data_IF_422359035821
#
_entry.id   IF_422359035821
#
_cell.length_a   1.000
_cell.length_b   1.000
_cell.length_c   1.000
_cell.angle_alpha   90.00
_cell.angle_beta   90.00
_cell.angle_gamma   90.00
#
_symmetry.space_group_name_H-M   'P 1'
#
loop_
_entity.id
_entity.type
_entity.pdbx_description
1 polymer ?
#
# COMPACT_ATOMS: atom_id res chain seq x y z
N UNK A 1 2.85 7.58 8.11
CA UNK A 1 2.13 6.73 8.45
C UNK A 1 0.42 6.91 8.43
N UNK A 2 -0.19 6.35 7.64
CA UNK A 2 -1.27 6.79 7.30
C UNK A 2 -2.19 6.35 8.76
N UNK A 3 -3.34 6.76 9.32
CA UNK A 3 -4.16 6.70 10.54
C UNK A 3 -5.70 6.00 10.45
N UNK A 4 -6.14 5.21 11.09
CA UNK A 4 -7.14 5.08 11.23
C UNK A 4 -7.92 5.98 10.96
N UNK A 5 -7.96 7.50 11.33
CA UNK A 5 -8.50 8.45 10.88
C UNK A 5 -8.61 9.10 9.17
N UNK A 6 -7.42 8.65 8.72
CA UNK A 6 -7.60 9.10 7.55
C UNK A 6 -8.70 8.04 6.35
N UNK A 7 -9.12 7.19 6.73
CA UNK A 7 -10.40 7.02 6.18
C UNK A 7 -11.28 7.35 6.02
N UNK A 8 -11.15 8.70 6.47
CA UNK A 8 -12.47 9.24 6.03
C UNK A 8 -11.82 10.16 4.54
N UNK A 9 -10.77 10.77 4.56
CA UNK A 9 -10.33 11.55 3.59
C UNK A 9 -10.00 10.08 2.45
N UNK A 10 -10.99 9.18 2.22
CA UNK A 10 -10.86 8.00 1.51
C UNK A 10 -11.93 7.63 0.92
N UNK A 11 -13.20 8.06 1.55
CA UNK A 11 -14.57 7.76 1.06
C UNK A 11 -15.37 8.51 0.31
N UNK A 12 -14.65 9.56 -0.07
CA UNK A 12 -15.26 10.96 -1.60
C UNK A 12 -14.29 10.27 -2.86
N UNK A 13 -13.71 9.09 -2.95
CA UNK A 13 -12.92 8.63 -4.20
C UNK A 13 -14.35 8.43 -5.37
N UNK A 14 -14.06 8.92 -6.29
CA UNK A 14 -14.59 8.44 -7.16
C UNK A 14 -15.05 7.30 -7.82
N UNK A 15 -16.17 7.11 -8.19
CA UNK A 15 -16.67 5.38 -8.15
C UNK A 15 -15.64 4.39 -9.19
N UNK A 16 -14.48 4.54 -9.98
CA UNK A 16 -13.94 4.24 -10.97
C UNK A 16 -12.72 3.59 -10.01
N UNK A 17 -12.51 4.13 -8.77
CA UNK A 17 -11.71 3.47 -7.16
C UNK A 17 -12.69 3.07 -6.31
N UNK A 18 -11.85 1.66 -6.19
CA UNK A 18 -12.00 1.02 -4.75
C UNK A 18 -11.12 1.16 -3.43
N UNK A 19 -11.63 2.04 -2.61
CA UNK A 19 -10.66 2.13 -0.95
C UNK A 19 -10.72 0.98 -0.51
N UNK A 20 -9.49 0.79 0.13
CA UNK A 20 -9.49 -1.05 0.89
C UNK A 20 -8.09 -0.95 1.63
N UNK A 21 -8.42 -1.27 2.95
CA UNK A 21 -8.16 -0.83 4.12
C UNK A 21 -7.22 -2.39 4.94
N UNK A 22 -6.00 -1.93 4.92
CA UNK A 22 -4.98 -2.79 5.60
C UNK A 22 -5.05 -2.70 6.91
N UNK A 23 -5.38 -3.30 8.40
CA UNK A 23 -5.54 -2.88 9.38
C UNK A 23 -4.15 -2.92 10.57
N UNK A 24 -3.47 -3.99 9.72
CA UNK A 24 -1.97 -4.01 10.06
C UNK A 24 -1.33 -2.72 10.25
N UNK A 25 0.19 -2.42 11.44
CA UNK A 25 0.84 -1.76 10.62
C UNK A 25 2.09 -2.27 10.08
N UNK A 26 2.31 -1.33 9.14
CA UNK A 26 3.41 -1.69 8.12
C UNK A 26 4.65 -0.91 8.70
N UNK A 27 5.04 -1.63 10.11
CA UNK A 27 6.42 -1.89 10.65
C UNK A 27 6.60 -3.16 11.34
N UNK A 28 5.89 -3.71 11.05
CA UNK A 28 5.90 -5.43 11.32
C UNK A 28 7.00 -6.27 10.37
N UNK A 29 7.86 -6.74 10.99
CA UNK A 29 8.53 -7.55 10.19
C UNK A 29 7.54 -8.64 9.19
N UNK A 30 6.73 -8.93 10.04
CA UNK A 30 5.44 -9.90 9.60
C UNK A 30 4.70 -9.47 8.24
N UNK A 31 4.82 -7.71 8.02
CA UNK A 31 3.84 -6.64 6.61
C UNK A 31 4.79 -7.39 5.42
N UNK A 32 6.08 -7.63 5.35
CA UNK A 32 7.10 -8.31 4.58
C UNK A 32 6.45 -9.77 3.71
N UNK A 33 5.39 -10.02 4.26
CA UNK A 33 4.98 -11.47 3.82
C UNK A 33 3.52 -11.13 4.01
N UNK A 34 2.91 -10.58 4.92
CA UNK A 34 1.31 -10.31 4.99
C UNK A 34 0.49 -9.40 3.81
N UNK A 35 1.34 -8.48 3.45
CA UNK A 35 0.93 -7.51 2.79
C UNK A 35 1.24 -7.74 1.48
N UNK A 36 2.08 -8.15 0.68
CA UNK A 36 1.83 -8.62 -0.27
C UNK A 36 0.96 -9.98 -0.64
N UNK A 37 0.17 -10.66 0.38
CA UNK A 37 -0.64 -11.98 0.45
C UNK A 37 -2.01 -11.17 0.46
N UNK A 38 -2.40 -10.24 0.82
CA UNK A 38 -3.44 -8.87 0.85
C UNK A 38 -3.16 -8.80 -0.98
N UNK A 39 -2.16 -8.09 -1.42
CA UNK A 39 -2.46 -7.50 -2.70
C UNK A 39 -2.93 -8.50 -3.36
N UNK A 40 -2.23 -9.71 -3.41
CA UNK A 40 -2.52 -11.01 -4.06
C UNK A 40 -4.06 -11.53 -4.76
N UNK A 41 -5.21 -11.10 -3.02
CA UNK A 41 -6.62 -11.10 -3.60
C UNK A 41 -7.38 -9.91 -4.59
N UNK A 42 -6.57 -9.13 -5.20
CA UNK A 42 -6.86 -8.02 -5.93
C UNK A 42 -6.83 -8.29 -7.49
N UNK A 43 -5.81 -9.33 -7.70
CA UNK A 43 -5.21 -9.52 -8.88
C UNK A 43 -4.65 -8.17 -9.95
N UNK A 44 -4.43 -7.37 -9.28
CA UNK A 44 -4.44 -6.10 -10.31
C UNK A 44 -3.37 -6.31 -11.01
N UNK A 45 -3.62 -5.80 -12.31
CA UNK A 45 -2.41 -5.65 -13.66
C UNK A 45 -0.99 -5.02 -12.93
N UNK A 46 -1.30 -3.82 -12.29
CA UNK A 46 -0.03 -3.34 -12.53
C UNK A 46 -0.65 -2.78 -10.73
N UNK A 47 0.53 -2.72 -9.97
CA UNK A 47 0.77 -1.89 -8.63
C UNK A 47 1.56 -0.87 -8.50
N UNK A 48 1.27 0.27 -7.60
CA UNK A 48 1.81 1.23 -7.59
C UNK A 48 2.30 1.34 -5.57
N UNK A 49 3.50 1.67 -5.75
CA UNK A 49 4.17 1.75 -4.49
C UNK A 49 5.56 2.45 -3.90
N UNK A 50 4.89 3.23 -2.72
CA UNK A 50 6.60 4.38 -2.59
C UNK A 50 7.49 3.64 -2.56
N UNK A 51 8.83 3.67 -2.83
CA UNK A 51 10.01 3.18 -2.74
C UNK A 51 10.22 3.00 -1.52
N UNK A 52 10.24 3.63 0.20
CA UNK A 52 10.20 3.19 1.38
C UNK A 52 9.58 2.26 1.87
N UNK A 53 8.26 1.75 1.28
CA UNK A 53 7.43 0.73 1.61
C UNK A 53 7.38 -0.25 0.33
N UNK A 54 8.00 -0.52 0.14
CA UNK A 54 8.17 -1.52 -1.15
C UNK A 54 8.87 -3.17 -0.21
N UNK A 55 7.70 -4.10 0.20
CA UNK A 55 7.82 -5.44 0.63
C UNK A 55 8.33 -6.10 0.35
N UNK A 56 9.21 -6.89 0.97
CA UNK A 56 10.20 -8.05 -0.20
C UNK A 56 9.87 -8.65 -1.09
N UNK A 57 8.39 -9.21 -0.43
CA UNK A 57 7.52 -10.42 -1.64
C UNK A 57 6.74 -9.54 -2.68
N UNK A 58 6.89 -8.42 -3.06
CA UNK A 58 5.85 -7.97 -4.30
C UNK A 58 5.54 -8.47 -5.36
N UNK A 59 4.00 -8.54 -5.25
CA UNK A 59 3.92 -9.31 -7.10
C UNK A 59 4.51 -8.46 -7.59
N UNK A 60 4.98 -9.08 -9.45
CA UNK A 60 4.84 -8.18 -10.02
C UNK A 60 3.74 -8.37 -11.28
N UNK A 61 3.61 -7.36 -11.81
CA UNK A 61 4.29 -6.01 -12.33
C UNK A 61 4.22 -4.90 -11.33
N UNK A 62 5.25 -4.22 -11.18
CA UNK A 62 5.03 -3.04 -9.99
C UNK A 62 5.42 -1.66 -10.19
N UNK A 63 5.06 -0.26 -10.29
CA UNK A 63 5.84 0.39 -10.51
C UNK A 63 5.92 1.43 -8.90
N UNK A 64 7.18 1.85 -9.14
CA UNK A 64 7.85 2.47 -7.73
C UNK A 64 7.69 4.11 -8.01
N UNK A 65 7.33 4.67 -6.92
CA UNK A 65 7.95 6.02 -6.97
C UNK A 65 8.54 6.80 -5.80
N UNK A 66 9.94 6.82 -6.27
CA UNK A 66 10.58 7.55 -5.36
C UNK A 66 10.09 8.70 -4.98
N UNK A 67 9.50 9.49 -3.83
CA UNK A 67 8.84 10.58 -2.85
C UNK A 67 10.36 10.80 -2.28
N UNK A 68 11.46 12.09 -2.67
CA UNK A 68 12.33 12.91 -1.54
C UNK A 68 12.33 12.31 -0.31
N UNK A 69 12.88 11.23 0.38
CA UNK A 69 13.44 10.61 1.38
C UNK A 69 13.16 11.97 2.50
N UNK A 70 13.35 13.25 2.18
CA UNK A 70 13.51 14.48 3.08
C UNK A 70 12.97 14.77 4.40
N UNK A 71 12.57 13.86 5.52
CA UNK A 71 12.75 14.22 6.60
C UNK A 71 13.24 13.21 7.56
N UNK A 72 14.79 13.47 8.19
CA UNK A 72 15.04 12.90 9.53
C UNK A 72 13.91 13.61 10.02
#
# INVERSE_FOLDING_TARGET
MASPADTEAFQNVPPNFHAVFYQRSDTALLDNLAFPLFLRRYAADLYHVPLSAVPLLMPTPYVVTIHDMGSI
#
